data_IF_060584492826
#
_entry.id   IF_060584492826
#
_cell.length_a   1.000
_cell.length_b   1.000
_cell.length_c   1.000
_cell.angle_alpha   90.00
_cell.angle_beta   90.00
_cell.angle_gamma   90.00
#
_symmetry.space_group_name_H-M   'P 1'
#
loop_
_entity.id
_entity.type
_entity.pdbx_description
1 polymer ?
#
# COMPACT_ATOMS: atom_id res chain seq x y z
N UNK A 1 -17.73 6.13 38.11
CA UNK A 1 -17.00 6.69 36.69
C UNK A 1 -16.64 5.86 35.76
N UNK A 2 -17.33 6.09 34.03
CA UNK A 2 -17.51 5.55 33.57
C UNK A 2 -16.55 5.45 32.80
N UNK A 3 -16.15 4.21 32.12
CA UNK A 3 -15.25 3.26 31.42
C UNK A 3 -15.79 4.09 30.25
N UNK A 4 -14.43 4.09 29.51
CA UNK A 4 -14.32 4.39 28.20
C UNK A 4 -13.79 3.29 26.88
N UNK A 5 -14.30 2.80 26.16
CA UNK A 5 -14.51 1.64 25.62
C UNK A 5 -13.61 2.82 24.30
N UNK A 6 -12.36 1.83 23.95
CA UNK A 6 -11.97 2.29 22.44
C UNK A 6 -11.51 0.68 21.94
N UNK A 7 -11.49 1.13 20.49
CA UNK A 7 -11.74 0.22 19.01
C UNK A 7 -10.31 0.49 18.27
N UNK A 8 -9.18 -0.87 18.65
CA UNK A 8 -8.69 -0.81 17.47
C UNK A 8 -9.23 -1.51 16.00
N UNK A 9 -9.32 -0.87 14.77
CA UNK A 9 -10.28 -0.86 13.82
C UNK A 9 -8.78 -1.17 12.76
N UNK A 10 -9.27 -2.44 11.80
CA UNK A 10 -8.81 -2.27 10.61
C UNK A 10 -9.26 -0.91 9.34
N UNK A 11 -8.16 -0.86 8.30
CA UNK A 11 -8.82 0.69 7.34
C UNK A 11 -10.03 0.11 7.32
N UNK A 12 -10.96 -0.93 7.07
CA UNK A 12 -12.00 -1.30 6.62
C UNK A 12 -13.41 -1.19 7.85
N UNK A 13 -12.74 -0.59 8.88
CA UNK A 13 -13.52 -0.35 10.40
C UNK A 13 -14.13 -1.60 11.13
N UNK A 14 -13.58 -3.15 10.22
CA UNK A 14 -13.36 -4.26 11.54
C UNK A 14 -12.88 -3.96 12.65
N UNK A 15 -13.24 -4.29 13.62
CA UNK A 15 -12.43 -4.31 15.15
C UNK A 15 -11.84 -5.76 15.60
N UNK A 16 -10.47 -5.33 15.57
CA UNK A 16 -9.10 -6.00 15.96
C UNK A 16 -8.98 -6.49 17.30
N UNK A 17 -9.42 -5.20 17.91
CA UNK A 17 -9.53 -5.56 19.71
C UNK A 17 -10.24 -4.25 20.01
N UNK A 18 -10.59 -4.28 21.28
CA UNK A 18 -11.09 -3.30 22.11
C UNK A 18 -10.80 -3.87 23.32
N UNK A 19 -10.41 -2.52 24.25
CA UNK A 19 -10.27 -2.36 25.92
C UNK A 19 -11.59 -1.19 25.76
N UNK A 20 -11.90 -1.42 27.60
CA UNK A 20 -12.84 -0.22 28.10
C UNK A 20 -12.26 -0.28 29.46
N UNK A 21 -11.34 0.82 29.77
CA UNK A 21 -10.61 1.29 31.06
C UNK A 21 -10.96 2.66 31.38
N UNK A 22 -11.21 3.51 32.74
CA UNK A 22 -11.57 4.75 32.92
C UNK A 22 -10.43 5.21 32.26
N UNK A 23 -10.34 6.31 31.70
CA UNK A 23 -9.70 7.47 31.16
C UNK A 23 -8.91 6.63 29.88
N UNK A 24 -9.30 5.69 28.99
CA UNK A 24 -9.26 4.86 28.23
C UNK A 24 -7.98 5.46 26.99
N UNK A 25 -6.80 5.33 26.72
CA UNK A 25 -6.28 5.97 25.61
C UNK A 25 -6.00 4.61 24.66
N UNK A 26 -6.33 5.67 23.30
CA UNK A 26 -5.31 4.11 22.43
C UNK A 26 -4.55 4.12 22.29
N UNK A 27 -3.32 5.02 22.98
CA UNK A 27 -1.93 4.52 23.14
C UNK A 27 -1.84 2.95 24.40
N UNK A 28 -2.95 3.11 25.79
CA UNK A 28 -3.06 1.99 26.47
C UNK A 28 -4.43 0.71 26.10
N UNK A 29 -5.19 1.18 25.04
CA UNK A 29 -5.62 -0.41 24.44
C UNK A 29 -4.90 -0.14 23.56
N UNK A 30 -3.80 -0.06 23.04
CA UNK A 30 -2.47 -0.69 21.88
C UNK A 30 -1.41 -1.54 22.74
N UNK A 31 -0.82 -0.91 23.92
CA UNK A 31 -0.52 -1.42 24.71
C UNK A 31 -0.91 -2.59 25.59
N UNK A 32 -2.35 -2.67 25.78
CA UNK A 32 -3.39 -3.57 26.03
C UNK A 32 -3.44 -5.06 25.05
N UNK A 33 -3.67 -4.28 23.97
CA UNK A 33 -3.21 -5.72 22.75
C UNK A 33 -2.25 -6.01 22.92
N UNK A 34 -0.85 -5.49 22.85
CA UNK A 34 -0.12 -5.91 22.35
C UNK A 34 0.40 -6.89 23.69
N UNK A 35 -0.24 -6.95 24.94
CA UNK A 35 0.25 -7.53 26.47
C UNK A 35 -0.52 -8.68 26.36
N UNK A 36 -1.45 -8.63 25.28
CA UNK A 36 -2.66 -10.35 25.21
C UNK A 36 -2.19 -10.87 23.50
N UNK A 37 -0.85 -10.52 23.22
CA UNK A 37 -0.72 -11.02 22.13
C UNK A 37 -2.06 -10.63 20.96
N UNK A 38 -2.47 -9.56 21.27
CA UNK A 38 -3.60 -9.97 20.24
C UNK A 38 -3.03 -9.57 18.48
N UNK A 39 -3.34 -10.03 17.39
CA UNK A 39 -3.52 -10.12 16.24
C UNK A 39 -3.83 -8.74 15.50
N UNK A 40 -2.55 -7.87 15.55
CA UNK A 40 -2.83 -6.75 14.99
C UNK A 40 -2.73 -6.15 13.66
N UNK A 41 -2.81 -7.33 12.97
CA UNK A 41 -2.53 -7.20 11.63
C UNK A 41 -3.59 -5.86 10.75
N UNK A 42 -3.47 -5.37 9.84
CA UNK A 42 -3.73 -4.38 9.11
C UNK A 42 -4.66 -3.07 10.29
N UNK A 43 -3.86 -2.88 11.07
CA UNK A 43 -4.71 -2.06 12.37
C UNK A 43 -4.16 -0.59 11.96
N UNK A 44 -5.52 0.32 11.65
CA UNK A 44 -5.19 1.30 11.17
C UNK A 44 -5.01 2.14 12.50
N UNK A 45 -3.97 2.51 12.22
CA UNK A 45 -3.18 3.56 13.62
C UNK A 45 -2.68 5.08 13.04
N UNK A 46 -3.28 5.30 12.01
CA UNK A 46 -3.01 6.59 11.11
C UNK A 46 -3.07 7.67 12.09
N UNK A 47 -2.46 8.78 12.50
CA UNK A 47 -2.26 9.78 12.89
C UNK A 47 -2.37 9.60 14.95
N UNK A 48 -2.20 8.11 15.15
CA UNK A 48 -2.05 8.41 16.54
C UNK A 48 -0.71 8.49 16.61
N UNK A 49 -0.89 8.85 18.18
CA UNK A 49 0.05 9.92 19.11
C UNK A 49 0.83 8.80 19.79
N UNK A 50 1.86 7.94 19.45
CA UNK A 50 2.37 6.48 19.98
C UNK A 50 3.54 7.05 21.21
N UNK A 51 4.01 8.43 20.71
CA UNK A 51 5.21 9.17 21.57
C UNK A 51 4.95 7.99 22.85
N UNK A 52 6.31 7.27 23.52
CA UNK A 52 6.35 6.67 24.90
C UNK A 52 5.76 5.60 24.80
N UNK A 53 5.27 5.06 24.05
CA UNK A 53 4.40 3.67 23.94
C UNK A 53 5.47 2.49 23.73
N UNK A 54 4.81 1.83 25.41
CA UNK A 54 5.53 0.29 25.35
C UNK A 54 4.98 -0.75 24.61
N UNK A 55 5.89 -1.13 23.96
CA UNK A 55 5.82 -2.33 22.47
C UNK A 55 6.87 -3.51 22.74
N UNK A 56 7.30 -3.12 24.01
CA UNK A 56 8.18 -4.07 24.14
C UNK A 56 7.40 -5.80 24.25
N UNK A 57 8.37 -6.72 23.28
CA UNK A 57 7.42 -7.67 23.67
C UNK A 57 5.97 -8.00 22.60
N UNK A 58 5.57 -6.85 21.85
CA UNK A 58 4.71 -6.94 20.83
C UNK A 58 5.11 -7.72 20.08
N UNK A 59 4.53 -8.58 19.60
CA UNK A 59 4.99 -9.28 17.98
C UNK A 59 4.99 -8.39 17.07
N UNK A 60 5.86 -7.89 16.75
CA UNK A 60 5.84 -6.88 15.51
C UNK A 60 5.99 -6.97 14.18
N UNK A 61 6.31 -8.86 13.92
CA UNK A 61 6.51 -9.16 13.21
C UNK A 61 5.18 -9.21 11.61
N UNK A 62 3.90 -8.78 12.66
CA UNK A 62 2.67 -8.29 11.90
C UNK A 62 2.66 -7.22 12.24
N UNK A 63 2.61 -6.26 12.95
CA UNK A 63 2.25 -4.61 13.31
C UNK A 63 2.76 -3.93 12.24
N UNK A 64 1.93 -3.36 11.07
CA UNK A 64 1.85 -2.81 10.35
C UNK A 64 1.52 -1.11 10.32
N UNK A 65 2.59 -0.49 10.94
CA UNK A 65 2.59 0.73 10.81
C UNK A 65 2.86 1.32 9.71
N UNK A 66 1.92 0.89 8.55
CA UNK A 66 2.79 1.04 7.42
C UNK A 66 1.74 2.81 7.27
N UNK A 67 2.54 3.77 6.28
CA UNK A 67 1.88 5.10 6.09
C UNK A 67 0.81 4.61 4.74
N UNK A 68 -0.22 5.28 4.75
CA UNK A 68 -0.92 5.54 3.51
C UNK A 68 0.15 6.51 2.57
N UNK A 69 1.29 6.07 1.27
CA UNK A 69 1.66 6.77 0.75
C UNK A 69 1.13 7.09 -0.86
N UNK A 70 -0.03 6.58 -0.76
CA UNK A 70 -0.85 7.03 -2.59
C UNK A 70 -1.59 8.22 -1.52
N UNK A 71 -2.15 9.48 -3.14
CA UNK A 71 -3.07 10.50 -2.45
C UNK A 71 -3.61 9.81 -2.70
N UNK A 72 -4.84 10.84 -1.62
CA UNK A 72 -6.02 10.23 -1.10
C UNK A 72 -7.24 10.42 -2.92
N UNK A 73 -6.90 11.67 -2.99
CA UNK A 73 -7.25 12.63 -4.48
C UNK A 73 -6.62 13.04 -5.19
N UNK A 74 -6.97 13.40 -6.49
CA UNK A 74 -6.39 13.67 -7.52
C UNK A 74 -5.41 12.55 -8.68
N UNK A 75 -5.34 12.84 -9.58
CA UNK A 75 -3.91 12.30 -10.45
C UNK A 75 -2.90 12.13 -10.16
N UNK A 76 -1.85 11.10 -9.83
CA UNK A 76 -0.22 11.72 -9.73
C UNK A 76 0.58 10.66 -10.70
N UNK A 77 1.61 11.14 -10.49
CA UNK A 77 2.70 10.39 -11.10
C UNK A 77 3.03 9.35 -10.47
N UNK A 78 3.27 8.01 -11.05
CA UNK A 78 3.93 6.59 -10.48
C UNK A 78 4.99 5.86 -11.26
N UNK A 79 5.55 5.16 -10.64
CA UNK A 79 7.04 4.22 -11.83
C UNK A 79 6.59 2.70 -11.34
N UNK A 80 6.78 2.14 -12.47
CA UNK A 80 7.04 0.51 -12.54
C UNK A 80 8.59 0.51 -13.58
N UNK A 81 8.65 -0.96 -13.08
CA UNK A 81 9.78 -1.11 -13.64
C UNK A 81 9.38 -2.43 -14.43
N UNK A 82 9.62 -2.37 -15.83
CA UNK A 82 8.86 -3.15 -16.96
C UNK A 82 10.36 -4.34 -17.21
N UNK A 83 10.15 -5.42 -18.42
CA UNK A 83 11.06 -6.12 -18.65
C UNK A 83 12.57 -5.36 -19.15
N UNK A 84 13.61 -6.04 -19.04
CA UNK A 84 15.17 -5.76 -19.12
C UNK A 84 14.98 -4.41 -18.90
N UNK A 85 15.20 -3.87 -17.19
CA UNK A 85 14.95 -2.88 -16.67
C UNK A 85 14.60 -1.62 -17.21
N UNK A 86 13.62 -1.41 -17.86
CA UNK A 86 12.43 -0.24 -18.66
C UNK A 86 12.45 0.25 -17.49
N UNK A 87 12.16 1.66 -17.68
CA UNK A 87 11.03 2.22 -16.67
C UNK A 87 10.01 2.73 -16.87
N UNK A 88 9.01 2.61 -17.10
CA UNK A 88 7.58 2.79 -17.23
C UNK A 88 7.10 3.89 -16.35
N UNK A 89 6.70 5.21 -17.15
CA UNK A 89 6.29 6.46 -15.82
C UNK A 89 4.56 6.39 -16.66
N UNK A 90 4.13 6.69 -15.24
CA UNK A 90 2.45 6.41 -15.25
C UNK A 90 1.80 7.14 -14.63
N UNK A 91 0.72 7.54 -15.01
CA UNK A 91 -0.26 8.55 -14.36
C UNK A 91 -1.22 7.48 -13.78
N UNK A 92 -1.13 7.83 -12.21
CA UNK A 92 -2.88 6.94 -11.84
C UNK A 92 -3.45 7.77 -11.67
N UNK A 93 -4.77 7.64 -12.27
CA UNK A 93 -5.94 9.00 -12.33
C UNK A 93 -6.78 8.71 -11.48
N UNK A 94 -7.25 10.06 -10.50
CA UNK A 94 -7.94 9.63 -10.08
C UNK A 94 -8.83 9.05 -9.23
N UNK A 95 -9.75 8.65 -10.60
CA UNK A 95 -11.43 7.70 -10.12
C UNK A 95 -10.54 6.47 -10.51
N UNK A 96 -9.20 6.09 -10.67
CA UNK A 96 -8.55 4.41 -10.34
C UNK A 96 -8.71 4.18 -8.99
N UNK A 97 -9.46 3.06 -8.69
CA UNK A 97 -8.92 2.27 -7.25
C UNK A 97 -7.37 2.03 -7.11
N UNK A 98 -6.79 2.11 -6.12
CA UNK A 98 -5.79 2.20 -5.78
C UNK A 98 -5.56 2.00 -4.50
N UNK A 99 -4.32 1.57 -4.13
CA UNK A 99 -3.73 1.29 -2.42
C UNK A 99 -2.36 0.53 -2.25
N UNK A 100 -1.62 0.56 -1.52
CA UNK A 100 -0.39 0.24 -1.60
C UNK A 100 -0.72 -0.94 -0.41
N UNK A 101 0.33 -2.11 -0.74
CA UNK A 101 0.38 -2.79 0.19
C UNK A 101 0.89 -2.76 1.73
N UNK A 102 -0.32 -3.31 2.54
CA UNK A 102 0.55 -2.79 3.73
C UNK A 102 1.35 -3.41 4.37
N UNK A 103 2.54 -4.26 3.98
CA UNK A 103 3.65 -4.78 4.16
C UNK A 103 4.77 -3.77 3.72
N UNK A 104 4.42 -3.23 2.71
CA UNK A 104 5.73 -2.25 2.18
C UNK A 104 5.54 -1.28 0.82
N UNK A 105 6.14 -0.99 0.41
CA UNK A 105 6.07 0.38 -0.44
C UNK A 105 5.53 0.30 -1.91
N UNK A 106 5.25 -1.10 -2.54
CA UNK A 106 4.60 -1.53 -3.78
C UNK A 106 3.08 -1.37 -3.71
N UNK A 107 2.73 -0.71 -5.11
CA UNK A 107 1.31 -0.14 -4.70
C UNK A 107 0.38 -0.90 -5.93
N UNK A 108 -0.59 -0.60 -6.14
CA UNK A 108 -1.68 -1.34 -6.89
C UNK A 108 -2.92 -0.24 -7.10
N UNK A 109 -2.85 -0.24 -8.77
CA UNK A 109 -3.90 0.17 -9.37
C UNK A 109 -5.27 -0.36 -9.98
N UNK A 110 -6.09 -0.28 -10.12
CA UNK A 110 -7.37 -0.80 -11.32
C UNK A 110 -6.74 -0.68 -13.09
N UNK A 111 -6.36 0.95 -13.12
CA UNK A 111 -5.76 1.28 -14.51
C UNK A 111 -4.92 2.24 -13.89
N UNK A 112 -3.95 2.66 -15.44
CA UNK A 112 -3.07 3.34 -14.88
C UNK A 112 -2.53 4.34 -16.90
N UNK A 113 -2.79 5.29 -17.04
CA UNK A 113 -2.13 5.85 -18.51
C UNK A 113 -0.54 5.76 -18.26
N UNK A 114 -0.26 5.79 -19.71
CA UNK A 114 1.31 5.59 -19.98
C UNK A 114 1.73 6.68 -20.38
N UNK A 115 2.80 7.43 -19.52
CA UNK A 115 2.96 8.45 -20.10
C UNK A 115 4.62 8.33 -20.47
N UNK A 116 5.68 7.69 -20.12
CA UNK A 116 6.58 7.89 -21.16
C UNK A 116 7.32 6.40 -20.69
N UNK A 117 8.00 5.59 -21.55
CA UNK A 117 9.26 4.63 -20.98
C UNK A 117 10.32 5.18 -21.58
N UNK A 118 11.26 4.37 -20.55
CA UNK A 118 12.72 4.70 -21.02
C UNK A 118 13.52 3.19 -21.15
N UNK A 119 14.02 3.20 -21.94
CA UNK A 119 15.06 1.80 -21.71
C UNK A 119 15.83 1.70 -21.07
N UNK A 120 17.09 0.81 -20.33
CA UNK A 120 17.80 0.78 -19.61
C UNK A 120 19.12 1.46 -19.41
N UNK A 121 19.07 2.25 -20.91
CA UNK A 121 20.16 3.08 -20.78
C UNK A 121 19.52 4.55 -21.25
N UNK A 122 18.32 4.56 -20.85
CA UNK A 122 17.65 5.84 -20.79
C UNK A 122 17.27 6.32 -21.71
N UNK A 123 16.94 6.10 -22.98
CA UNK A 123 16.30 6.37 -24.13
C UNK A 123 15.02 5.98 -24.42
N UNK A 124 13.86 6.74 -24.91
CA UNK A 124 12.57 6.67 -25.31
C UNK A 124 12.79 5.64 -26.00
N UNK A 125 11.54 4.45 -25.72
CA UNK A 125 10.45 3.53 -26.20
C UNK A 125 9.34 3.52 -26.24
N UNK A 126 8.29 3.33 -27.53
CA UNK A 126 7.48 2.89 -27.42
C UNK A 126 6.44 2.27 -26.64
N UNK A 127 6.86 1.47 -26.56
CA UNK A 127 6.37 -0.20 -25.49
C UNK A 127 7.28 -0.77 -24.69
N UNK A 128 6.55 -1.57 -23.76
CA UNK A 128 7.20 -2.25 -22.47
C UNK A 128 6.33 -3.16 -22.06
N UNK A 129 6.88 -4.33 -21.83
CA UNK A 129 5.59 -5.23 -21.32
C UNK A 129 6.45 -5.84 -19.70
N UNK A 130 4.94 -6.43 -18.91
CA UNK A 130 5.75 -6.88 -17.57
C UNK A 130 4.78 -7.84 -16.99
N UNK A 131 4.77 -8.87 -16.58
CA UNK A 131 4.01 -9.67 -16.36
C UNK A 131 4.93 -11.18 -15.82
N UNK A 132 4.09 -12.36 -14.99
CA UNK A 132 4.71 -13.62 -14.67
C UNK A 132 4.79 -14.24 -15.85
N UNK A 133 5.90 -15.10 -16.02
CA UNK A 133 6.25 -16.44 -16.58
C UNK A 133 5.36 -16.57 -17.95
N UNK A 134 5.46 -15.47 -18.96
CA UNK A 134 4.36 -15.66 -19.93
C UNK A 134 3.00 -14.98 -20.71
N UNK A 135 3.08 -14.85 -19.37
CA UNK A 135 1.35 -13.74 -19.44
C UNK A 135 2.00 -12.50 -19.36
N UNK A 136 2.12 -11.48 -20.36
CA UNK A 136 2.72 -9.92 -20.34
C UNK A 136 1.78 -9.11 -20.50
N UNK A 137 1.76 -7.83 -19.68
CA UNK A 137 1.06 -7.29 -19.88
C UNK A 137 2.00 -5.95 -20.96
N UNK A 138 1.04 -5.07 -22.01
CA UNK A 138 1.84 -4.51 -22.81
C UNK A 138 1.39 -3.06 -22.72
N UNK A 139 2.10 -2.23 -22.30
CA UNK A 139 2.14 -1.08 -21.94
C UNK A 139 2.46 0.01 -23.12
N UNK A 140 1.94 0.35 -23.89
CA UNK A 140 2.28 1.78 -25.10
C UNK A 140 2.03 3.37 -24.80
N UNK A 141 3.22 3.92 -25.13
CA UNK A 141 2.69 5.22 -24.67
C UNK A 141 1.79 5.99 -25.01
N UNK A 142 1.08 7.07 -24.23
CA UNK A 142 0.10 7.60 -24.21
C UNK A 142 -1.53 6.77 -24.47
N UNK A 143 -1.64 5.61 -23.91
CA UNK A 143 -2.63 4.55 -24.11
C UNK A 143 -3.06 4.47 -22.28
N UNK A 144 -4.33 3.96 -22.20
CA UNK A 144 -4.57 3.40 -20.62
C UNK A 144 -4.23 2.24 -20.71
N UNK A 145 -3.79 1.71 -19.81
CA UNK A 145 -3.50 0.06 -19.95
C UNK A 145 -4.52 -0.52 -18.21
N UNK A 146 -5.10 -1.63 -18.79
CA UNK A 146 -5.69 -2.28 -17.53
C UNK A 146 -6.06 -3.83 -17.75
N UNK A 147 -5.42 -4.50 -16.42
CA UNK A 147 -5.41 -5.48 -16.33
C UNK A 147 -7.37 -6.11 -16.25
N UNK A 148 -6.78 -7.66 -16.48
CA UNK A 148 -8.33 -8.52 -15.95
C UNK A 148 -9.13 -8.18 -15.39
N UNK A 149 -8.66 -8.03 -14.23
CA UNK A 149 -9.13 -7.86 -12.37
C UNK A 149 -8.34 -6.76 -11.64
N UNK A 150 -9.04 -6.32 -10.30
CA UNK A 150 -8.61 -5.45 -9.47
C UNK A 150 -8.41 -6.17 -8.67
N UNK A 151 -7.86 -6.86 -7.40
CA UNK A 151 -7.48 -6.92 -6.32
C UNK A 151 -7.75 -5.53 -5.09
N UNK A 152 -8.94 -5.76 -4.66
CA UNK A 152 -8.65 -4.30 -3.23
C UNK A 152 -8.27 -4.42 -2.12
N UNK A 153 -7.51 -6.15 -1.94
CA UNK A 153 -7.18 -6.82 -0.80
C UNK A 153 -5.59 -5.89 -0.45
N UNK A 154 -5.36 -5.14 0.33
CA UNK A 154 -3.89 -4.69 0.74
C UNK A 154 -3.04 -5.40 1.48
N UNK A 155 -3.80 -6.73 2.16
CA UNK A 155 -3.03 -7.69 2.58
C UNK A 155 -2.29 -8.20 1.84
N UNK A 156 -2.50 -8.45 0.27
CA UNK A 156 -1.56 -9.10 -0.56
C UNK A 156 -0.68 -8.71 -1.41
N UNK A 157 0.35 -8.87 -1.09
CA UNK A 157 1.58 -8.07 -2.04
C UNK A 157 1.65 -8.20 -3.64
N UNK A 158 1.26 -9.34 -4.10
CA UNK A 158 1.34 -9.40 -4.93
C UNK A 158 -0.02 -10.30 -5.77
N UNK A 159 -1.08 -9.48 -6.59
CA UNK A 159 -1.97 -9.97 -7.04
C UNK A 159 -2.90 -9.37 -8.14
N UNK A 160 -3.84 -9.33 -9.08
CA UNK A 160 -4.29 -9.15 -10.13
C UNK A 160 -4.10 -7.43 -9.63
N UNK A 161 -3.68 -6.34 -10.69
CA UNK A 161 -3.57 -4.92 -10.97
C UNK A 161 -2.49 -4.03 -11.44
N UNK A 162 -2.51 -3.18 -11.74
CA UNK A 162 -1.34 -2.77 -12.34
C UNK A 162 -0.51 -1.84 -10.92
N UNK A 163 0.76 -2.93 -11.05
CA UNK A 163 1.66 -2.75 -9.55
C UNK A 163 2.35 -1.75 -10.29
N UNK A 164 2.74 -0.63 -9.68
CA UNK A 164 3.71 0.49 -9.45
C UNK A 164 4.21 1.05 -7.99
N UNK A 165 5.27 1.84 -7.83
CA UNK A 165 6.14 2.54 -7.13
C UNK A 165 5.41 4.17 -7.15
N UNK A 166 5.81 5.16 -5.95
CA UNK A 166 5.65 6.57 -5.96
C UNK A 166 6.96 7.14 -6.70
N UNK A 167 8.18 7.04 -6.34
CA UNK A 167 9.16 7.48 -6.94
C UNK A 167 9.70 6.35 -8.05
N UNK A 168 10.45 6.97 -8.71
CA UNK A 168 11.20 6.50 -10.23
C UNK A 168 12.62 5.61 -9.38
N UNK A 169 13.05 6.29 -8.24
CA UNK A 169 14.03 5.24 -7.79
C UNK A 169 13.66 3.91 -6.85
N UNK A 170 12.65 4.24 -6.32
CA UNK A 170 11.83 2.64 -5.91
C UNK A 170 11.47 1.41 -6.59
N UNK A 171 10.82 2.02 -8.20
CA UNK A 171 10.71 1.51 -8.98
C UNK A 171 12.18 1.05 -9.36
N UNK A 172 13.58 1.39 -9.92
CA UNK A 172 14.61 1.22 -10.02
C UNK A 172 15.20 0.02 -9.03
N UNK A 173 14.79 0.43 -8.01
CA UNK A 173 15.33 -1.03 -6.92
C UNK A 173 14.84 -2.02 -6.11
N UNK A 174 13.74 -2.23 -7.23
CA UNK A 174 12.60 -2.98 -6.90
C UNK A 174 13.00 -4.38 -8.27
#
# INVERSE_FOLDING_TARGET
>A
MTKTKIQIKTYWGSVLFEYSKKDNTLKQTLEKAVSEGANLTGANLTGANLRDANLTGANLKKIQATTQIIPETGSFEAWKKGENDHLIKLEIPAKAKRHNYIGGRKCRAEFAKVLDIRNSKGHKIKECRNGPHGIKTTYLVGEIVKPDKYDPDPLTECSNGIHFFISKQEAKDW
#
